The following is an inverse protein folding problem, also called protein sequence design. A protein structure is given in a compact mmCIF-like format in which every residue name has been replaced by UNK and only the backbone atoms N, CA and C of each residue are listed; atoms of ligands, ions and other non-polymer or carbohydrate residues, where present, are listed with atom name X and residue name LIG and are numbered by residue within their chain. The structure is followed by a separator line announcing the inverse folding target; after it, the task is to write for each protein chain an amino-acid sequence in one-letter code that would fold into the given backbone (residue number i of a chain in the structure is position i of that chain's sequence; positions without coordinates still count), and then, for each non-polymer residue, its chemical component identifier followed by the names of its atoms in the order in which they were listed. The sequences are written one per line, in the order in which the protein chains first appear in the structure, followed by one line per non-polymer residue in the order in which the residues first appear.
data_IF_738621782791
#
_entry.id   IF_738621782791
#
_cell.length_a   1.000
_cell.length_b   1.000
_cell.length_c   1.000
_cell.angle_alpha   90.00
_cell.angle_beta   90.00
_cell.angle_gamma   90.00
#
_symmetry.space_group_name_H-M   'P 1'
#
loop_
_entity.id
_entity.type
_entity.pdbx_description
1 polymer ?
#
# COMPACT_ATOMS: atom_id res chain seq x y z
N UNK A 1 -5.38 -15.94 7.08
CA UNK A 1 -5.03 -14.79 8.16
C UNK A 1 -6.28 -14.29 8.12
N UNK A 2 -6.52 -13.85 9.29
CA UNK A 2 -7.63 -13.13 10.09
C UNK A 2 -7.31 -11.82 10.49
N UNK A 3 -7.71 -10.76 9.86
CA UNK A 3 -7.69 -9.41 10.54
C UNK A 3 -8.41 -8.75 10.97
N UNK A 4 -8.97 -8.76 12.40
CA UNK A 4 -9.85 -8.67 13.42
C UNK A 4 -9.79 -7.24 13.55
N UNK A 5 -10.71 -6.27 13.18
CA UNK A 5 -10.66 -4.98 13.26
C UNK A 5 -11.84 -4.36 14.35
N UNK A 6 -11.60 -3.26 14.92
CA UNK A 6 -12.47 -2.85 16.32
C UNK A 6 -13.73 -2.39 15.70
N UNK A 7 -14.81 -2.48 16.66
CA UNK A 7 -16.26 -2.30 16.05
C UNK A 7 -16.46 -0.95 15.53
N UNK A 8 -15.40 -0.07 15.91
CA UNK A 8 -16.21 1.07 15.18
C UNK A 8 -15.35 1.43 13.99
N UNK A 9 -14.43 1.09 13.15
CA UNK A 9 -13.91 0.67 11.94
C UNK A 9 -14.83 0.98 10.82
N UNK A 10 -14.79 1.98 9.82
CA UNK A 10 -15.95 2.00 8.93
C UNK A 10 -15.58 2.08 7.66
N UNK A 11 -14.61 2.62 7.51
CA UNK A 11 -13.10 3.14 6.60
C UNK A 11 -12.16 2.44 6.43
N UNK A 12 -12.00 1.29 5.29
CA UNK A 12 -11.33 0.97 5.17
C UNK A 12 -10.30 1.39 3.95
N UNK A 13 -8.87 1.66 3.84
CA UNK A 13 -8.05 2.04 2.76
C UNK A 13 -7.51 0.99 2.42
N UNK A 14 -7.48 1.00 0.73
CA UNK A 14 -6.68 -0.03 0.06
C UNK A 14 -5.64 0.64 -0.47
N UNK A 15 -4.88 0.38 -0.16
CA UNK A 15 -3.81 0.99 -0.96
C UNK A 15 -2.82 -0.27 -1.71
N UNK A 16 -2.86 0.55 -3.18
CA UNK A 16 -1.96 0.02 -4.55
C UNK A 16 -0.71 1.01 -4.67
N UNK A 17 0.57 0.01 -5.02
CA UNK A 17 1.66 0.95 -5.51
C UNK A 17 1.44 2.59 -5.99
N UNK A 18 -0.42 2.55 -6.60
CA UNK A 18 0.33 3.87 -7.21
C UNK A 18 -0.11 4.81 -5.85
N UNK A 19 -0.56 4.37 -5.26
CA UNK A 19 -0.68 5.69 -3.71
C UNK A 19 0.73 5.87 -3.21
N UNK A 20 1.96 5.62 -3.42
CA UNK A 20 2.78 5.56 -2.94
C UNK A 20 3.49 7.10 -4.24
N UNK A 21 3.00 7.01 -5.37
CA UNK A 21 3.86 7.92 -6.33
C UNK A 21 4.35 9.01 -5.91
N UNK A 22 3.28 9.53 -5.48
CA UNK A 22 3.04 11.15 -4.72
C UNK A 22 4.35 11.22 -3.60
N UNK A 23 5.25 10.16 -3.55
CA UNK A 23 6.30 10.64 -2.60
C UNK A 23 7.66 9.50 -3.01
N UNK A 24 7.43 9.46 -4.17
CA UNK A 24 8.88 9.76 -5.18
C UNK A 24 8.93 8.35 -5.29
N UNK A 25 7.71 7.21 -5.02
CA UNK A 25 8.36 5.90 -5.46
C UNK A 25 7.76 5.58 -6.56
N UNK A 26 8.65 4.81 -7.41
CA UNK A 26 8.64 4.65 -9.05
C UNK A 26 7.20 3.65 -9.31
N UNK A 27 6.83 3.67 -10.20
CA UNK A 27 5.67 2.51 -10.93
C UNK A 27 6.50 1.07 -10.85
N UNK A 28 5.76 0.15 -11.34
CA UNK A 28 6.07 -1.29 -11.69
C UNK A 28 7.53 -0.51 -12.77
N UNK A 29 6.84 -0.47 -14.26
CA UNK A 29 7.89 -0.47 -15.54
C UNK A 29 9.10 1.02 -14.97
N UNK A 30 8.92 1.41 -14.22
CA UNK A 30 10.42 2.62 -14.13
C UNK A 30 10.79 1.46 -12.79
N UNK A 31 10.61 0.84 -11.61
CA UNK A 31 11.52 -0.01 -10.96
C UNK A 31 11.92 -0.95 -11.94
N UNK A 32 11.43 -1.65 -12.77
CA UNK A 32 12.07 -2.59 -13.27
C UNK A 32 14.07 -1.41 -13.96
N UNK A 33 13.50 -0.63 -14.37
CA UNK A 33 15.08 -0.15 -14.88
C UNK A 33 16.16 0.32 -14.02
N UNK A 34 15.05 1.33 -12.68
CA UNK A 34 15.81 1.50 -11.90
C UNK A 34 16.89 0.23 -11.12
N UNK A 35 16.44 -0.84 -11.47
CA UNK A 35 16.84 -2.29 -10.54
C UNK A 35 17.99 -2.44 -11.51
N UNK A 36 18.00 -2.73 -13.11
CA UNK A 36 19.08 -2.52 -13.90
C UNK A 36 19.98 -1.65 -13.57
N UNK A 37 20.00 -0.36 -13.38
CA UNK A 37 20.92 0.67 -13.51
C UNK A 37 21.78 0.15 -11.93
N UNK A 38 20.53 -0.12 -10.73
CA UNK A 38 21.58 -0.34 -9.20
C UNK A 38 22.56 -1.18 -9.71
N UNK A 39 21.76 -2.82 -10.58
CA UNK A 39 22.45 -3.77 -10.93
C UNK A 39 23.93 -3.39 -11.50
N UNK A 40 24.01 -2.93 -12.76
CA UNK A 40 24.87 -2.16 -13.61
C UNK A 40 25.91 -1.33 -13.21
N UNK A 41 25.47 -0.16 -12.20
CA UNK A 41 26.53 0.35 -11.74
C UNK A 41 27.03 0.23 -9.90
N UNK A 42 26.53 -0.85 -9.72
CA UNK A 42 27.66 -1.61 -8.73
C UNK A 42 29.09 -2.38 -8.78
N UNK A 43 29.71 -1.09 -8.43
CA UNK A 43 31.30 -1.35 -8.49
C UNK A 43 31.84 -1.91 -7.28
N UNK A 44 31.00 -2.50 -6.48
CA UNK A 44 31.38 -2.76 -4.99
C UNK A 44 31.35 -4.37 -5.01
N UNK A 45 30.48 -4.82 -6.14
CA UNK A 45 30.21 -6.53 -6.12
C UNK A 45 29.04 -6.90 -5.53
N UNK A 46 28.55 -5.94 -4.53
CA UNK A 46 26.96 -6.20 -3.43
C UNK A 46 25.86 -7.00 -3.64
N UNK A 47 26.03 -7.25 -4.96
CA UNK A 47 24.81 -8.35 -5.55
C UNK A 47 25.58 -9.90 -6.62
N UNK A 48 25.06 -10.64 -5.13
CA UNK A 48 25.91 -12.25 -5.76
C UNK A 48 25.44 -12.43 -6.89
N UNK A 49 24.04 -12.44 -7.09
CA UNK A 49 23.40 -12.91 -8.53
C UNK A 49 22.84 -11.89 -9.36
N UNK A 50 23.98 -11.17 -9.44
CA UNK A 50 23.81 -9.84 -10.72
C UNK A 50 23.08 -10.27 -12.06
N UNK A 51 23.85 -11.50 -12.25
CA UNK A 51 23.64 -12.16 -13.70
C UNK A 51 22.12 -12.65 -13.92
N UNK A 52 22.16 -13.48 -12.88
CA UNK A 52 20.57 -14.26 -12.87
C UNK A 52 19.29 -13.23 -12.67
N UNK A 53 19.39 -12.40 -12.10
CA UNK A 53 18.46 -10.90 -11.62
C UNK A 53 18.73 -10.59 -13.26
N UNK A 54 19.75 -10.05 -13.85
CA UNK A 54 19.71 -8.99 -14.92
C UNK A 54 18.77 -10.18 -15.97
N UNK A 55 19.32 -11.43 -16.47
CA UNK A 55 18.19 -12.67 -16.95
C UNK A 55 17.28 -12.34 -16.81
N UNK A 56 16.54 -12.65 -15.65
CA UNK A 56 14.89 -12.59 -15.16
C UNK A 56 14.36 -10.61 -15.54
N UNK A 57 15.12 -9.72 -15.00
CA UNK A 57 15.00 -8.64 -15.93
C UNK A 57 14.87 -8.36 -17.20
N UNK A 58 15.32 -9.01 -18.14
CA UNK A 58 15.33 -9.08 -19.08
C UNK A 58 13.86 -9.84 -20.04
N UNK A 59 13.04 -10.72 -19.39
CA UNK A 59 12.03 -11.35 -19.35
C UNK A 59 11.06 -10.51 -19.08
N UNK A 60 10.85 -9.58 -18.65
CA UNK A 60 9.88 -8.62 -18.28
C UNK A 60 9.73 -7.88 -19.28
N UNK A 61 8.00 -7.21 -19.67
CA UNK A 61 7.91 -6.35 -20.94
C UNK A 61 6.58 -6.95 -21.56
N UNK A 62 6.27 -5.96 -22.26
CA UNK A 62 5.03 -5.82 -23.35
C UNK A 62 5.60 -7.03 -24.12
N UNK A 63 6.35 -7.43 -25.02
CA UNK A 63 6.50 -8.68 -25.51
C UNK A 63 7.66 -9.40 -24.53
N UNK A 64 7.89 -9.40 -23.42
CA UNK A 64 8.19 -10.34 -22.67
C UNK A 64 8.07 -11.35 -22.23
N UNK A 65 7.95 -12.50 -21.42
CA UNK A 65 7.72 -13.62 -20.76
C UNK A 65 6.84 -13.22 -19.46
N UNK A 66 7.03 -12.18 -19.14
CA UNK A 66 6.09 -11.77 -17.63
C UNK A 66 6.17 -10.36 -17.91
N UNK A 67 5.05 -10.01 -17.13
CA UNK A 67 4.68 -8.63 -17.49
C UNK A 67 5.20 -7.68 -16.44
N UNK A 68 5.26 -8.17 -15.25
CA UNK A 68 6.06 -7.62 -13.95
C UNK A 68 7.02 -8.09 -13.12
N UNK A 69 7.98 -7.82 -12.64
CA UNK A 69 9.42 -8.54 -11.38
C UNK A 69 8.48 -9.25 -10.84
N UNK A 70 7.51 -8.72 -10.03
CA UNK A 70 6.52 -9.81 -9.11
C UNK A 70 6.02 -10.92 -10.06
N UNK A 71 5.46 -11.56 -11.18
CA UNK A 71 5.12 -12.17 -11.88
C UNK A 71 6.48 -12.95 -12.22
N UNK A 72 7.81 -12.64 -12.32
CA UNK A 72 8.77 -13.07 -13.17
C UNK A 72 9.49 -13.50 -11.68
N UNK A 73 9.81 -12.83 -10.61
CA UNK A 73 9.97 -13.97 -9.29
C UNK A 73 8.97 -14.90 -9.25
N UNK A 74 7.86 -15.07 -8.83
CA UNK A 74 6.76 -16.25 -8.73
C UNK A 74 6.82 -17.52 -9.68
N UNK A 75 7.75 -17.20 -10.58
CA UNK A 75 7.31 -18.09 -11.78
C UNK A 75 8.99 -18.83 -12.23
N UNK A 76 10.08 -18.12 -11.70
CA UNK A 76 11.13 -18.20 -12.20
C UNK A 76 12.07 -18.95 -10.95
N UNK A 77 11.43 -17.89 -9.62
CA UNK A 77 12.23 -18.87 -8.10
C UNK A 77 11.64 -20.21 -7.86
N UNK A 78 11.33 -20.57 -9.17
CA UNK A 78 10.59 -22.05 -8.48
C UNK A 78 10.95 -22.99 -9.30
N UNK A 79 11.37 -22.53 -11.07
CA UNK A 79 12.01 -23.58 -11.89
C UNK A 79 12.42 -23.90 -12.18
N UNK A 80 13.11 -24.84 -12.67
CA UNK A 80 13.94 -26.01 -12.90
C UNK A 80 15.26 -25.69 -12.91
N UNK A 81 15.63 -24.24 -13.47
CA UNK A 81 16.98 -23.89 -13.73
C UNK A 81 17.06 -23.16 -12.27
N UNK A 82 16.54 -22.87 -11.48
CA UNK A 82 16.65 -22.12 -10.13
C UNK A 82 15.95 -22.51 -9.19
N UNK A 83 15.85 -24.17 -9.23
CA UNK A 83 15.15 -24.76 -7.95
C UNK A 83 15.80 -24.74 -6.47
N UNK A 84 17.32 -24.87 -7.12
CA UNK A 84 18.05 -24.77 -5.10
C UNK A 84 18.20 -23.45 -5.20
N UNK A 85 18.48 -22.21 -5.90
CA UNK A 85 19.19 -21.09 -5.74
C UNK A 85 17.91 -19.83 -5.11
N UNK A 86 16.64 -20.25 -6.45
CA UNK A 86 15.87 -19.14 -6.63
C UNK A 86 15.16 -18.08 -5.55
N UNK A 87 14.99 -19.00 -4.42
CA UNK A 87 14.89 -18.05 -3.29
C UNK A 87 16.16 -17.15 -2.94
N UNK A 88 17.43 -17.67 -3.07
CA UNK A 88 18.08 -16.44 -2.47
C UNK A 88 18.36 -14.96 -3.75
N UNK A 89 18.08 -15.80 -4.75
CA UNK A 89 17.80 -14.33 -5.98
C UNK A 89 16.67 -13.67 -6.09
N UNK A 90 15.48 -14.05 -5.46
CA UNK A 90 14.58 -13.44 -5.08
C UNK A 90 15.02 -12.61 -3.92
N UNK A 91 15.08 -12.99 -2.99
CA UNK A 91 15.34 -12.02 -1.78
C UNK A 91 16.38 -11.08 -1.83
N UNK A 92 17.12 -11.66 -2.81
CA UNK A 92 18.46 -10.42 -3.62
C UNK A 92 18.04 -9.49 -4.18
N UNK A 93 16.52 -9.48 -5.18
CA UNK A 93 15.92 -8.86 -5.75
C UNK A 93 14.89 -8.04 -4.83
N UNK A 94 14.67 -8.27 -3.40
CA UNK A 94 13.72 -7.57 -2.50
C UNK A 94 14.71 -6.50 -1.72
N UNK A 95 15.85 -7.05 -1.54
CA UNK A 95 17.16 -6.15 -1.27
C UNK A 95 17.16 -5.17 -2.09
N UNK A 96 17.34 -5.08 -3.33
CA UNK A 96 17.71 -4.34 -4.32
C UNK A 96 16.38 -3.26 -4.73
N UNK A 97 15.38 -3.55 -4.38
CA UNK A 97 14.17 -2.90 -4.67
C UNK A 97 13.95 -1.93 -3.32
N UNK A 98 14.35 -2.51 -2.19
CA UNK A 98 14.13 -1.84 -0.76
C UNK A 98 15.46 -0.76 -0.79
N UNK A 99 16.48 -0.83 -1.49
CA UNK A 99 17.58 -0.07 -1.54
C UNK A 99 17.18 1.89 -2.32
N UNK A 100 16.40 0.55 -4.04
CA UNK A 100 15.95 1.74 -4.83
C UNK A 100 14.50 2.41 -3.74
N UNK A 101 13.39 2.06 -3.26
CA UNK A 101 12.68 2.52 -2.28
C UNK A 101 13.48 3.64 -1.47
N UNK A 102 14.30 3.63 -0.86
CA UNK A 102 15.13 4.20 0.22
C UNK A 102 15.49 5.44 -0.98
N UNK A 103 16.51 5.18 -1.30
CA UNK A 103 16.83 6.12 -2.43
C UNK A 103 16.15 7.59 -3.21
N UNK A 104 14.73 6.76 -3.62
CA UNK A 104 14.19 7.77 -4.43
C UNK A 104 12.90 8.40 -3.70
N UNK A 105 12.56 7.70 -2.68
CA UNK A 105 11.67 8.60 -1.16
C UNK A 105 12.19 10.02 -1.19
N UNK A 106 10.78 10.58 -1.46
CA UNK A 106 10.93 11.91 -1.04
C UNK A 106 10.16 12.20 0.02
N UNK A 107 10.61 12.57 1.16
CA UNK A 107 10.17 12.88 2.51
C UNK A 107 9.42 14.09 2.32
N UNK A 108 8.10 14.40 3.49
CA UNK A 108 7.49 15.46 4.14
C UNK A 108 7.20 16.37 2.61
N UNK A 109 5.80 16.89 3.77
CA UNK A 109 4.88 17.89 3.37
C UNK A 109 4.19 17.81 1.90
N UNK A 110 3.58 16.70 1.38
CA UNK A 110 2.82 16.75 0.38
C UNK A 110 1.79 15.32 0.11
N UNK A 111 1.19 14.82 -1.45
CA UNK A 111 0.62 13.84 -1.29
C UNK A 111 -0.62 13.53 -0.31
N UNK A 112 -1.64 12.46 -0.43
CA UNK A 112 -2.83 12.47 0.00
C UNK A 112 -2.93 12.21 1.57
N UNK A 113 -1.70 11.48 2.19
CA UNK A 113 -1.92 11.12 3.03
C UNK A 113 -1.45 13.03 4.58
N UNK A 114 -0.64 13.88 3.52
CA UNK A 114 -1.11 15.03 4.62
C UNK A 114 -2.41 15.73 4.38
N UNK A 115 -2.85 15.39 3.40
CA UNK A 115 -4.10 16.32 3.34
C UNK A 115 -5.05 15.19 4.08
N UNK A 116 -5.08 13.82 4.07
CA UNK A 116 -5.85 13.25 5.18
C UNK A 116 -5.18 13.87 6.62
N UNK A 117 -4.66 13.89 6.91
CA UNK A 117 -3.91 14.39 8.26
C UNK A 117 -4.23 16.09 9.01
N UNK A 118 -4.52 16.79 7.70
CA UNK A 118 -5.22 17.94 7.58
C UNK A 118 -6.34 17.64 8.37
N UNK A 119 -7.22 16.87 7.72
CA UNK A 119 -8.47 16.41 7.62
C UNK A 119 -8.54 16.23 9.55
N UNK A 120 -8.23 14.91 9.34
CA UNK A 120 -7.87 14.62 10.68
C UNK A 120 -7.94 15.78 11.66
N UNK A 121 -6.90 16.36 11.41
CA UNK A 121 -6.28 17.57 12.66
C UNK A 121 -7.67 18.72 12.57
N UNK A 122 -8.10 18.65 11.45
CA UNK A 122 -9.06 19.80 11.52
C UNK A 122 -10.61 19.56 12.34
N UNK A 123 -11.10 18.18 11.72
CA UNK A 123 -12.39 17.91 12.00
C UNK A 123 -12.65 16.89 13.47
N UNK A 124 -12.21 17.61 14.51
CA UNK A 124 -12.56 16.75 16.10
C UNK A 124 -13.49 15.73 15.85
N UNK A 125 -14.88 16.70 15.55
CA UNK A 125 -16.00 15.90 15.73
C UNK A 125 -16.32 14.50 14.95
N UNK A 126 -15.65 14.49 13.87
CA UNK A 126 -15.47 12.76 12.70
C UNK A 126 -14.83 12.28 13.66
N UNK A 127 -13.81 11.82 14.11
CA UNK A 127 -12.79 11.08 14.98
C UNK A 127 -12.92 10.11 14.08
N UNK A 128 -12.40 10.82 12.74
CA UNK A 128 -11.84 9.55 11.95
C UNK A 128 -10.92 8.72 12.10
N UNK A 129 -9.97 9.49 12.85
CA UNK A 129 -8.50 8.73 13.62
C UNK A 129 -9.09 7.80 13.90
N UNK A 130 -10.16 7.45 14.25
CA UNK A 130 -10.89 6.28 15.55
C UNK A 130 -11.62 5.31 14.54
N UNK A 131 -11.83 5.58 12.88
CA UNK A 131 -13.01 4.76 11.93
C UNK A 131 -11.84 4.05 11.13
N UNK A 132 -10.79 4.52 10.84
CA UNK A 132 -9.91 4.17 9.74
C UNK A 132 -9.13 2.58 10.19
N UNK A 133 -9.23 1.93 9.46
CA UNK A 133 -7.67 1.16 8.78
C UNK A 133 -7.22 0.63 7.31
N UNK A 134 -6.27 0.44 7.35
CA UNK A 134 -5.53 0.46 5.94
C UNK A 134 -5.03 -1.29 6.09
N UNK A 135 -5.35 -1.47 4.53
CA UNK A 135 -4.60 -2.98 4.30
C UNK A 135 -3.58 -2.38 2.96
N UNK A 136 -2.33 -2.41 3.20
CA UNK A 136 -1.36 -1.89 2.02
C UNK A 136 -0.70 -2.85 1.34
N UNK A 137 -0.91 -2.92 0.23
CA UNK A 137 0.03 -3.69 -0.67
C UNK A 137 1.33 -3.23 -1.01
N UNK A 138 1.50 -2.28 -0.31
CA UNK A 138 3.00 -1.57 -0.96
C UNK A 138 4.29 -2.47 0.04
N UNK A 139 5.45 -2.32 -0.60
CA UNK A 139 6.31 -3.15 0.80
C UNK A 139 7.26 -2.12 1.05
N UNK A 140 6.64 -0.53 0.63
CA UNK A 140 7.67 0.82 1.69
C UNK A 140 6.70 1.20 3.14
N UNK A 141 7.59 2.05 3.21
CA UNK A 141 7.29 2.89 4.70
C UNK A 141 6.16 3.80 4.49
N UNK A 142 5.78 4.47 3.02
CA UNK A 142 5.36 5.45 3.43
C UNK A 142 4.67 6.31 4.22
N UNK A 143 3.13 4.92 4.76
CA UNK A 143 2.41 4.99 5.59
C UNK A 143 3.13 5.53 7.20
N UNK A 144 4.28 4.47 7.62
CA UNK A 144 4.51 4.96 8.53
C UNK A 144 5.69 6.28 9.09
N UNK A 145 6.09 7.06 7.55
CA UNK A 145 6.63 8.12 7.86
C UNK A 145 5.38 9.13 7.88
N UNK A 146 4.78 9.30 7.28
CA UNK A 146 3.55 10.06 6.62
C UNK A 146 2.58 10.19 7.63
N UNK A 147 1.91 9.15 8.02
CA UNK A 147 0.45 9.31 8.58
C UNK A 147 0.67 9.82 10.18
N UNK A 148 -0.28 10.61 10.46
CA UNK A 148 0.20 11.55 11.20
C UNK A 148 0.85 12.19 12.37
N UNK A 149 2.06 12.25 10.96
CA UNK A 149 2.78 12.95 11.52
C UNK A 149 2.69 14.22 10.93
N UNK A 150 3.32 15.21 11.79
CA UNK A 150 2.33 16.55 11.82
C UNK A 150 3.78 17.74 11.59
N UNK A 151 5.46 17.13 11.29
CA UNK A 151 6.61 18.13 11.41
C UNK A 151 6.85 19.07 10.46
N UNK A 152 6.22 19.41 9.18
CA UNK A 152 5.88 20.22 8.39
C UNK A 152 5.25 21.37 9.03
N UNK A 153 4.16 20.99 10.19
CA UNK A 153 3.61 22.41 11.37
C UNK A 153 4.62 22.83 11.78
N UNK A 154 4.50 24.48 11.32
CA UNK A 154 5.51 25.13 12.18
C UNK A 154 5.39 25.28 13.58
N UNK A 155 6.36 25.19 14.50
CA UNK A 155 6.49 24.90 15.87
C UNK A 155 5.35 25.93 16.72
N UNK A 156 5.26 27.23 16.70
CA UNK A 156 4.33 28.63 17.22
C UNK A 156 3.24 27.40 16.96
N UNK A 157 2.77 27.01 15.76
CA UNK A 157 0.82 26.58 15.62
C UNK A 157 0.67 25.36 16.39
N UNK A 158 2.01 23.79 16.35
CA UNK A 158 1.86 22.80 17.15
C UNK A 158 1.49 23.56 18.88
N UNK A 159 2.49 24.01 18.97
CA UNK A 159 2.64 24.64 20.54
C UNK A 159 1.02 25.66 20.89
N UNK A 160 0.57 26.16 20.02
CA UNK A 160 -0.50 27.72 20.44
C UNK A 160 -2.03 26.82 20.00
N UNK A 161 -1.58 26.82 18.60
CA UNK A 161 -2.98 26.28 18.18
C UNK A 161 -3.53 25.05 18.04
N UNK A 162 -2.88 23.55 18.30
CA UNK A 162 -3.12 22.41 17.84
C UNK A 162 -2.78 21.70 19.11
N UNK A 163 -1.79 21.80 20.25
CA UNK A 163 -1.45 21.20 21.03
C UNK A 163 -2.56 20.17 21.73
N UNK A 164 -3.16 20.66 22.40
CA UNK A 164 -4.11 19.73 22.85
C UNK A 164 -4.81 18.50 22.04
N UNK A 165 -4.92 18.81 20.77
CA UNK A 165 -5.14 18.04 19.33
C UNK A 165 -4.31 17.02 18.90
N UNK A 166 -3.20 17.56 19.17
CA UNK A 166 -1.93 16.62 18.86
C UNK A 166 -1.55 15.57 19.70
N UNK A 167 -1.56 16.23 21.30
CA UNK A 167 -1.39 15.30 22.46
C UNK A 167 -2.55 14.22 22.23
N UNK A 168 -4.26 14.85 21.53
CA UNK A 168 -4.63 13.39 21.73
C UNK A 168 -4.52 12.32 20.61
N UNK A 169 -4.33 12.75 19.03
CA UNK A 169 -3.36 12.13 18.29
C UNK A 169 -2.51 11.26 18.32
N UNK A 170 -1.32 12.05 19.48
CA UNK A 170 -0.71 10.96 19.59
C UNK A 170 -0.78 9.90 20.20
N UNK A 171 -1.76 9.90 20.69
CA UNK A 171 -2.30 8.34 21.27
C UNK A 171 -2.70 7.31 20.25
N UNK A 172 -3.39 8.10 19.39
CA UNK A 172 -4.18 6.65 18.10
C UNK A 172 -3.22 5.74 17.50
N UNK A 173 -3.69 4.49 17.70
CA UNK A 173 -3.20 3.50 16.94
C UNK A 173 -3.89 2.87 16.23
N UNK A 174 -3.53 2.70 14.43
CA UNK A 174 -4.23 1.91 13.91
C UNK A 174 -3.85 0.97 12.91
N UNK A 175 -4.72 -0.15 12.90
CA UNK A 175 -4.59 -1.35 12.17
C UNK A 175 -4.31 -1.01 10.77
N UNK A 176 -3.20 -1.40 10.38
CA UNK A 176 -2.91 -2.05 8.72
C UNK A 176 -2.11 -3.53 8.86
N UNK A 177 -2.83 -3.99 7.74
CA UNK A 177 -2.33 -5.12 6.89
C UNK A 177 -1.18 -4.98 5.94
N UNK A 178 -0.41 -6.05 6.08
CA UNK A 178 0.34 -5.67 5.10
C UNK A 178 0.66 -7.52 4.48
N UNK A 179 -0.37 -7.12 3.30
CA UNK A 179 -0.38 -8.98 2.80
C UNK A 179 0.69 -9.35 2.22
N UNK A 180 1.65 -8.55 1.50
CA UNK A 180 2.93 -8.95 1.42
C UNK A 180 4.19 -8.82 1.91
N UNK A 181 3.80 -8.76 3.20
CA UNK A 181 4.96 -8.17 4.18
C UNK A 181 5.46 -6.82 4.08
N UNK A 182 6.76 -6.54 4.54
CA UNK A 182 7.30 -4.97 4.15
C UNK A 182 8.43 -4.79 4.46
N UNK A 183 8.86 -3.70 4.32
CA UNK A 183 10.96 -3.69 3.70
C UNK A 183 11.15 -3.09 5.55
N UNK A 184 11.49 -3.48 6.56
CA UNK A 184 12.01 -3.69 7.62
C UNK A 184 12.90 -2.10 7.41
N UNK A 185 12.11 -1.15 8.59
CA UNK A 185 13.02 0.24 8.53
C UNK A 185 12.96 0.64 9.95
N UNK A 186 14.62 1.57 10.25
CA UNK A 186 14.76 1.38 11.62
C UNK A 186 13.69 2.95 11.97
N UNK A 187 12.49 3.50 10.83
CA UNK A 187 11.92 3.90 11.83
C UNK A 187 10.39 3.03 11.91
N UNK A 188 9.86 3.35 13.69
CA UNK A 188 8.79 2.43 13.78
C UNK A 188 7.97 3.42 14.31
N UNK A 189 6.84 3.81 13.48
CA UNK A 189 5.65 4.81 13.51
C UNK A 189 4.95 4.27 14.90
N UNK A 190 4.85 5.23 16.25
CA UNK A 190 4.04 5.00 17.06
C UNK A 190 2.31 4.77 16.72
N UNK A 191 1.86 5.06 15.42
CA UNK A 191 0.84 5.04 15.26
C UNK A 191 0.00 4.10 14.12
N UNK A 192 1.04 3.15 13.55
CA UNK A 192 0.54 2.14 12.64
C UNK A 192 0.88 0.92 13.01
N UNK A 193 -0.22 0.23 13.30
CA UNK A 193 0.12 -1.14 14.18
C UNK A 193 0.21 -2.77 13.13
N UNK A 194 1.16 -2.73 12.89
CA UNK A 194 1.74 -3.50 11.41
C UNK A 194 1.10 -5.09 12.05
N UNK A 195 0.30 -5.75 10.90
CA UNK A 195 -0.18 -6.98 10.63
C UNK A 195 0.12 -8.05 9.53
N UNK A 196 1.22 -8.53 9.78
CA UNK A 196 1.96 -9.27 8.50
C UNK A 196 2.36 -10.50 8.93
N UNK A 197 1.57 -11.37 7.67
CA UNK A 197 1.81 -13.23 7.65
C UNK A 197 1.95 -13.44 6.50
N UNK A 198 3.28 -14.05 5.88
CA UNK A 198 3.29 -14.47 4.55
C UNK A 198 4.13 -16.01 4.51
N UNK A 199 4.27 -16.75 3.88
CA UNK A 199 4.98 -17.84 3.59
C UNK A 199 6.07 -17.68 4.06
N UNK A 200 6.90 -16.92 4.38
CA UNK A 200 8.60 -16.52 4.74
C UNK A 200 8.50 -16.00 6.54
N UNK A 201 7.22 -15.62 6.94
CA UNK A 201 6.98 -15.23 8.02
C UNK A 201 7.57 -16.03 9.46
N UNK A 202 8.34 -15.76 10.59
CA UNK A 202 8.93 -16.99 11.31
C UNK A 202 9.93 -17.34 10.46
N UNK A 203 10.76 -17.62 9.74
CA UNK A 203 11.81 -17.89 8.95
C UNK A 203 12.95 -16.87 9.25
N UNK A 204 13.82 -16.84 9.83
CA UNK A 204 14.99 -15.84 9.62
C UNK A 204 15.90 -15.92 8.68
N UNK A 205 16.19 -16.80 8.08
CA UNK A 205 16.98 -16.63 6.82
C UNK A 205 16.17 -15.85 5.65
N UNK A 206 15.20 -15.52 5.81
CA UNK A 206 14.48 -14.97 4.70
C UNK A 206 14.22 -13.08 5.05
N UNK A 207 13.72 -12.01 4.04
CA UNK A 207 13.03 -10.92 4.63
C UNK A 207 11.60 -11.76 4.45
N UNK A 208 10.61 -11.21 4.94
CA UNK A 208 9.67 -11.86 5.34
C UNK A 208 8.35 -10.66 4.07
N UNK A 209 9.24 -10.73 2.93
CA UNK A 209 8.58 -10.09 1.71
C UNK A 209 8.13 -11.31 0.42
N UNK A 210 7.01 -11.32 0.22
CA UNK A 210 7.07 -11.93 -0.98
C UNK A 210 6.04 -11.62 -2.07
N UNK A 211 5.99 -12.09 -3.76
CA UNK A 211 5.34 -11.53 -4.49
C UNK A 211 3.82 -11.33 -4.32
N UNK A 212 3.25 -10.70 -4.72
CA UNK A 212 2.01 -10.00 -4.72
C UNK A 212 1.11 -11.76 -4.92
N UNK A 213 1.51 -12.41 -5.97
CA UNK A 213 1.25 -13.38 -6.78
C UNK A 213 1.24 -14.55 -5.52
N UNK A 214 1.79 -14.73 -4.28
CA UNK A 214 2.23 -15.37 -3.24
C UNK A 214 1.65 -15.77 -2.18
N UNK A 215 0.97 -13.81 -1.89
CA UNK A 215 -0.22 -13.76 -0.80
C UNK A 215 -1.33 -14.56 -0.66
N UNK A 216 -0.94 -14.62 0.94
CA UNK A 216 -1.93 -15.43 1.52
C UNK A 216 -3.23 -14.50 1.71
N UNK A 217 -4.30 -15.84 1.77
CA UNK A 217 -5.61 -14.99 1.60
C UNK A 217 -6.36 -14.50 3.36
N UNK A 218 -6.59 -13.43 3.17
CA UNK A 218 -6.94 -12.39 4.60
C UNK A 218 -9.02 -12.39 4.63
N UNK A 219 -9.08 -12.94 5.85
CA UNK A 219 -10.37 -12.36 5.96
C UNK A 219 -10.51 -11.24 6.95
N UNK A 220 -11.15 -10.44 6.61
CA UNK A 220 -11.38 -9.10 7.08
C UNK A 220 -12.38 -9.33 7.79
N UNK A 221 -12.77 -8.89 9.44
CA UNK A 221 -13.65 -8.19 9.89
C UNK A 221 -13.50 -7.27 10.81
N UNK A 222 -14.83 -6.54 11.44
CA UNK A 222 -15.23 -5.85 12.59
C UNK A 222 -15.68 -6.55 13.72
N UNK A 223 -15.32 -6.73 14.91
CA UNK A 223 -16.15 -7.46 15.81
C UNK A 223 -17.22 -6.82 15.66
N UNK A 224 -17.89 -6.29 14.75
CA UNK A 224 -19.30 -5.46 14.91
C UNK A 224 -19.85 -5.78 13.52
N UNK A 225 -20.35 -7.33 12.84
CA UNK A 225 -19.94 -7.72 11.83
C UNK A 225 -21.62 -6.98 10.43
N UNK A 226 -22.47 -6.25 11.44
CA UNK A 226 -23.81 -5.34 11.30
C UNK A 226 -23.47 -4.03 10.60
N UNK A 227 -21.85 -3.44 11.02
CA UNK A 227 -21.21 -2.47 10.64
C UNK A 227 -21.03 -2.55 9.19
N UNK A 228 -21.46 -1.45 8.60
CA UNK A 228 -21.69 -0.78 7.06
C UNK A 228 -19.79 -0.55 6.76
N UNK A 229 -19.64 -1.17 5.63
CA UNK A 229 -17.87 -0.71 5.67
C UNK A 229 -17.49 0.06 4.33
N UNK A 230 -17.10 0.91 4.14
CA UNK A 230 -16.80 1.63 2.93
C UNK A 230 -15.49 1.61 2.54
N UNK A 231 -15.19 1.24 1.00
CA UNK A 231 -13.74 0.98 0.84
C UNK A 231 -13.62 2.23 0.34
N UNK A 232 -11.91 2.34 0.07
CA UNK A 232 -10.71 4.01 -0.26
C UNK A 232 -10.21 2.76 -1.07
N UNK A 233 -10.17 2.34 -2.21
CA UNK A 233 -8.84 2.34 -2.85
C UNK A 233 -8.25 3.16 -3.43
N UNK A 234 -7.10 3.20 -3.53
CA UNK A 234 -6.09 4.21 -3.90
C UNK A 234 -4.74 3.85 -4.52
N UNK A 235 -4.44 4.21 -6.03
CA UNK A 235 -3.39 4.01 -6.31
C UNK A 235 -3.50 2.53 -7.35
N UNK A 236 -4.54 2.16 -8.01
CA UNK A 236 -4.72 1.38 -8.70
C UNK A 236 -3.50 0.58 -9.63
N UNK A 237 -3.16 -0.47 -9.50
CA UNK A 237 -2.70 -1.14 -10.84
C UNK A 237 -2.58 -2.32 -10.79
N UNK A 238 -1.18 -2.86 -11.68
CA UNK A 238 -1.45 -3.91 -12.40
C UNK A 238 -2.02 -5.28 -11.54
N UNK A 239 -1.92 -5.38 -9.84
CA UNK A 239 -2.04 -6.40 -9.18
C UNK A 239 -3.04 -6.68 -8.62
N UNK A 240 -4.05 -5.22 -9.12
CA UNK A 240 -5.42 -5.40 -8.36
C UNK A 240 -6.42 -6.81 -7.93
N UNK A 241 -6.99 -7.21 -9.10
CA UNK A 241 -7.38 -8.28 -9.26
C UNK A 241 -7.16 -9.81 -8.55
N UNK A 242 -5.74 -9.61 -8.25
CA UNK A 242 -5.28 -10.58 -7.87
C UNK A 242 -4.84 -10.31 -6.27
N UNK A 243 -4.80 -9.21 -5.77
CA UNK A 243 -4.80 -8.47 -4.53
C UNK A 243 -6.06 -8.54 -3.51
N UNK A 244 -7.15 -8.44 -4.64
CA UNK A 244 -8.53 -8.37 -4.19
C UNK A 244 -8.94 -9.89 -4.15
N UNK A 245 -9.15 -10.30 -5.05
CA UNK A 245 -9.01 -11.81 -4.93
C UNK A 245 -8.48 -12.87 -3.49
N UNK A 246 -7.66 -12.36 -2.76
CA UNK A 246 -6.85 -12.97 -1.85
C UNK A 246 -7.90 -11.90 -0.51
N UNK A 247 -8.53 -11.26 -0.19
CA UNK A 247 -9.11 -10.20 0.66
C UNK A 247 -10.81 -11.05 0.62
N UNK A 248 -10.81 -10.89 1.57
CA UNK A 248 -12.60 -11.36 1.65
C UNK A 248 -12.91 -10.37 2.87
N UNK A 249 -14.06 -9.76 3.07
CA UNK A 249 -14.88 -9.08 3.88
C UNK A 249 -16.43 -9.57 4.33
N UNK A 250 -16.16 -9.88 6.05
CA UNK A 250 -16.96 -10.70 6.41
C UNK A 250 -18.26 -9.23 6.53
N UNK A 251 -17.92 -8.10 7.23
CA UNK A 251 -19.00 -7.22 7.32
C UNK A 251 -19.66 -6.57 5.59
N UNK A 252 -20.56 -6.10 5.46
CA UNK A 252 -21.30 -5.58 4.13
C UNK A 252 -20.75 -4.42 3.81
N UNK A 253 -20.36 -4.13 2.69
CA UNK A 253 -19.40 -3.29 1.70
C UNK A 253 -20.63 -2.68 1.20
N UNK A 254 -20.71 -1.40 1.99
CA UNK A 254 -21.66 -0.11 1.06
C UNK A 254 -21.17 0.55 0.28
N UNK A 255 -20.13 0.83 0.10
CA UNK A 255 -20.05 2.05 -1.12
C UNK A 255 -18.29 1.12 -1.24
N UNK A 256 -17.59 1.94 -2.29
CA UNK A 256 -16.34 1.70 -3.07
C UNK A 256 -15.68 3.12 -3.40
N UNK A 257 -15.06 3.34 -2.97
CA UNK A 257 -14.18 4.59 -3.56
C UNK A 257 -12.80 4.10 -4.43
N UNK A 258 -12.72 5.04 -5.37
CA UNK A 258 -11.53 4.49 -6.26
C UNK A 258 -10.63 5.21 -7.34
N UNK A 259 -9.63 4.94 -7.41
CA UNK A 259 -8.64 6.53 -8.73
C UNK A 259 -8.15 5.18 -9.39
N UNK A 260 -8.81 5.82 -10.94
CA UNK A 260 -8.38 5.25 -11.97
C UNK A 260 -7.26 6.00 -12.48
N UNK A 261 -6.01 5.56 -12.84
CA UNK A 261 -5.44 6.37 -13.91
C UNK A 261 -5.27 5.78 -15.41
N UNK A 262 -5.42 4.92 -15.49
CA UNK A 262 -5.90 4.13 -16.75
C UNK A 262 -7.26 4.29 -16.83
N UNK A 263 -7.99 5.02 -17.75
CA UNK A 263 -9.38 5.12 -18.11
C UNK A 263 -10.02 4.35 -19.01
N UNK A 264 -9.12 3.86 -19.65
CA UNK A 264 -9.51 2.74 -20.82
C UNK A 264 -9.57 1.37 -20.05
N UNK A 265 -9.45 0.78 -18.97
CA UNK A 265 -9.94 -0.03 -17.76
C UNK A 265 -10.66 0.24 -17.32
N UNK A 266 -11.57 1.56 -17.04
CA UNK A 266 -11.98 2.26 -15.88
C UNK A 266 -13.02 0.87 -15.92
N UNK A 267 -14.12 0.46 -17.16
CA UNK A 267 -15.27 -0.22 -16.78
C UNK A 267 -14.94 -1.90 -16.41
N UNK A 268 -14.16 -2.39 -17.11
CA UNK A 268 -13.65 -3.59 -16.93
C UNK A 268 -13.61 -3.54 -14.94
N UNK A 269 -12.61 -2.64 -14.10
CA UNK A 269 -12.40 -2.28 -12.71
C UNK A 269 -13.61 -2.63 -12.20
N UNK A 270 -14.39 -1.41 -12.74
CA UNK A 270 -15.58 -0.84 -11.41
C UNK A 270 -16.90 -2.58 -11.56
N UNK A 271 -16.60 -2.85 -12.80
CA UNK A 271 -17.17 -4.63 -13.17
C UNK A 271 -16.73 -5.43 -12.30
N UNK A 272 -15.64 -5.24 -12.50
CA UNK A 272 -14.86 -5.88 -11.09
C UNK A 272 -15.43 -6.39 -9.50
N UNK A 273 -15.11 -5.02 -9.04
CA UNK A 273 -15.09 -4.66 -8.20
C UNK A 273 -16.43 -5.10 -8.00
N UNK A 274 -17.72 -4.78 -8.34
CA UNK A 274 -18.83 -4.70 -8.54
C UNK A 274 -19.23 -6.50 -7.82
N UNK A 275 -18.94 -6.93 -8.87
CA UNK A 275 -18.70 -8.54 -9.02
C UNK A 275 -18.15 -9.56 -8.12
N UNK A 276 -16.87 -8.54 -7.25
CA UNK A 276 -16.53 -9.15 -5.86
C UNK A 276 -16.80 -8.83 -4.96
N UNK A 277 -17.38 -7.64 -4.73
CA UNK A 277 -17.93 -6.90 -3.46
C UNK A 277 -19.67 -7.34 -3.68
N UNK A 278 -20.38 -7.71 -4.67
CA UNK A 278 -21.86 -7.82 -4.74
C UNK A 278 -22.33 -5.98 -4.69
N UNK A 279 -21.87 -5.07 -4.89
CA UNK A 279 -22.03 -3.94 -4.57
C UNK A 279 -22.55 -3.63 -5.81
N UNK A 280 -23.82 -2.58 -6.04
CA UNK A 280 -24.26 -1.75 -7.15
C UNK A 280 -23.09 -0.94 -7.70
N UNK A 281 -23.13 -0.80 -9.39
CA UNK A 281 -22.12 0.19 -10.16
C UNK A 281 -22.15 1.77 -9.56
N UNK A 282 -23.95 1.77 -9.25
CA UNK A 282 -24.08 2.98 -8.93
C UNK A 282 -23.33 3.68 -7.58
N UNK A 283 -22.84 2.52 -6.46
CA UNK A 283 -21.98 2.64 -5.24
C UNK A 283 -20.44 2.82 -5.37
N UNK A 284 -20.41 2.43 -6.73
CA UNK A 284 -18.90 2.51 -6.69
C UNK A 284 -18.65 4.22 -7.67
N UNK A 285 -17.81 5.01 -6.69
CA UNK A 285 -17.12 6.28 -7.64
C UNK A 285 -15.88 6.37 -7.43
N UNK A 286 -15.75 6.82 -8.76
CA UNK A 286 -14.62 6.73 -9.56
C UNK A 286 -13.71 8.34 -9.27
N UNK A 287 -12.85 8.43 -9.00
CA UNK A 287 -11.69 10.14 -8.61
C UNK A 287 -10.76 9.85 -9.67
N UNK A 288 -10.14 11.57 -10.02
CA UNK A 288 -8.96 11.63 -10.89
C UNK A 288 -7.66 11.17 -10.22
N UNK A 289 -7.56 11.62 -9.01
CA UNK A 289 -6.29 10.88 -8.50
C UNK A 289 -6.63 10.77 -6.81
N UNK A 290 -5.34 10.01 -5.69
CA UNK A 290 -5.75 10.15 -4.81
C UNK A 290 -5.83 11.45 -3.65
N UNK A 291 -5.70 12.68 -4.14
CA UNK A 291 -5.67 13.50 -3.33
C UNK A 291 -7.03 14.11 -3.63
N UNK A 292 -8.05 13.88 -4.89
CA UNK A 292 -9.30 14.24 -5.43
C UNK A 292 -10.35 13.00 -4.88
N UNK A 293 -10.16 11.81 -4.38
CA UNK A 293 -10.48 11.09 -3.45
C UNK A 293 -10.57 11.54 -2.08
N UNK A 294 -9.66 12.16 -1.66
CA UNK A 294 -9.29 12.48 -0.17
C UNK A 294 -10.07 13.66 0.25
N UNK A 295 -10.37 14.58 -0.65
CA UNK A 295 -10.64 15.95 -0.79
C UNK A 295 -12.38 15.84 -0.91
N UNK A 296 -12.96 14.40 -1.50
CA UNK A 296 -14.34 14.97 -2.20
C UNK A 296 -14.61 14.02 -1.20
N UNK A 297 -14.23 12.67 -0.54
CA UNK A 297 -14.93 12.25 0.38
C UNK A 297 -14.48 12.39 1.96
N UNK A 298 -13.60 13.19 2.21
CA UNK A 298 -13.53 13.95 4.00
C UNK A 298 -13.54 14.91 3.98
N UNK A 299 -13.43 16.16 3.13
CA UNK A 299 -13.39 17.77 3.41
C UNK A 299 -14.99 17.64 3.65
N UNK A 300 -15.11 18.31 5.00
CA UNK A 300 -16.98 18.84 5.44
C UNK A 300 -17.08 19.89 4.12
N UNK A 301 -18.34 19.43 3.55
CA UNK A 301 -18.81 20.37 2.86
C UNK A 301 -19.33 21.16 3.69
N UNK A 302 -18.31 22.17 4.09
CA UNK A 302 -18.89 23.55 5.00
C UNK A 302 -20.05 24.26 4.09
N UNK A 303 -21.42 24.25 4.59
CA UNK A 303 -22.51 24.99 4.40
C UNK A 303 -22.04 26.18 3.26
N UNK A 304 -23.06 25.98 2.28
CA UNK A 304 -23.39 27.28 1.22
C UNK A 304 -23.76 28.07 2.56
N UNK A 305 -22.30 29.24 1.74
CA UNK A 305 -22.63 30.60 2.64
C UNK A 305 -24.35 31.29 2.37
#
# INVERSE_FOLDING_TARGET
MNFALSSNIRHIFILGAGASVDYGLPTWKELDNLIKTKIENDKNDQYKYRKEILDWLNKIGEDGKYKTIDECIMLESVSKDYHNNGHEIEDEIFKIIKDVFEEVYRENGTGWIRQLNEIIKDNKNMGLENNIAFVNYNYDNVLDKNFLNFDYLPTKYKLFNFKDRLGILSKVEISCLYPYGYFPSEYNSPYIHKEAETIKSNNKAFIDTVSCYESKRHNIATYNLAQKMFLYILGLGGGLEINLNNINFQNKISEIHITIKNKEKGDQIINFLSDKFKIPLTEIKVYKDCGDLIGNCFIPKTKSL
#
